data_IF_221433885341
#
_entry.id   IF_221433885341
#
_cell.length_a   1.000
_cell.length_b   1.000
_cell.length_c   1.000
_cell.angle_alpha   90.00
_cell.angle_beta   90.00
_cell.angle_gamma   90.00
#
_symmetry.space_group_name_H-M   'P 1'
#
loop_
_entity.id
_entity.type
_entity.pdbx_description
1 polymer ?
#
# COMPACT_ATOMS: atom_id res chain seq x y z
N UNK A 1 24.66 -47.60 -51.19
CA UNK A 1 25.01 -46.81 -50.51
C UNK A 1 23.95 -46.08 -49.32
N UNK A 2 24.68 -45.55 -48.19
CA UNK A 2 24.20 -45.36 -46.99
C UNK A 2 23.25 -44.40 -46.43
N UNK A 3 22.09 -44.50 -45.83
CA UNK A 3 22.28 -43.64 -44.53
C UNK A 3 20.73 -42.80 -44.47
N UNK A 4 20.21 -42.56 -43.76
CA UNK A 4 19.83 -42.50 -42.80
C UNK A 4 18.86 -42.31 -41.73
N UNK A 5 18.58 -43.28 -40.57
CA UNK A 5 17.58 -43.11 -39.36
C UNK A 5 17.79 -41.18 -38.79
N UNK A 6 16.55 -41.17 -38.94
CA UNK A 6 16.32 -40.31 -37.94
C UNK A 6 15.45 -40.72 -36.95
N UNK A 7 15.90 -40.42 -35.25
CA UNK A 7 15.39 -40.80 -34.07
C UNK A 7 14.83 -39.25 -33.89
N UNK A 8 13.41 -38.89 -33.09
CA UNK A 8 12.83 -38.16 -32.30
C UNK A 8 12.18 -38.87 -31.42
N UNK A 9 12.32 -38.85 -30.34
CA UNK A 9 11.74 -38.95 -28.49
C UNK A 9 11.30 -38.14 -28.61
N UNK A 10 9.96 -38.30 -27.55
CA UNK A 10 9.40 -37.78 -26.38
C UNK A 10 9.13 -36.33 -26.16
N UNK A 11 8.42 -35.75 -26.69
CA UNK A 11 7.90 -34.37 -26.05
C UNK A 11 6.94 -34.99 -24.62
N UNK A 12 7.26 -34.75 -23.84
CA UNK A 12 7.34 -35.13 -22.41
C UNK A 12 6.27 -33.34 -21.99
N UNK A 13 5.10 -33.75 -21.87
CA UNK A 13 4.27 -32.88 -21.20
C UNK A 13 4.28 -32.57 -20.22
N UNK A 14 4.67 -31.67 -19.48
CA UNK A 14 4.95 -31.15 -18.13
C UNK A 14 3.55 -30.32 -17.77
N UNK A 15 3.24 -31.47 -16.77
CA UNK A 15 1.50 -30.83 -16.06
C UNK A 15 2.19 -29.42 -15.08
N UNK A 16 1.40 -28.47 -15.57
CA UNK A 16 1.75 -27.13 -14.57
C UNK A 16 1.20 -27.62 -13.05
N UNK A 17 2.19 -27.67 -12.15
CA UNK A 17 2.54 -27.74 -11.11
C UNK A 17 0.92 -27.09 -10.42
N UNK A 18 -0.10 -27.62 -9.59
CA UNK A 18 -1.33 -26.95 -8.67
C UNK A 18 -0.41 -26.75 -7.45
N UNK A 19 -0.07 -25.17 -7.47
CA UNK A 19 0.76 -24.70 -6.27
C UNK A 19 -0.93 -24.62 -5.03
N UNK A 20 -0.98 -25.65 -4.70
CA UNK A 20 -1.72 -25.78 -3.70
C UNK A 20 -1.49 -24.12 -2.54
N UNK A 21 -2.11 -23.25 -2.78
CA UNK A 21 -2.27 -21.96 -1.92
C UNK A 21 -2.47 -23.03 -0.56
N UNK A 22 -1.69 -23.11 0.30
CA UNK A 22 -1.68 -23.02 1.52
C UNK A 22 -1.67 -21.97 2.17
N UNK A 23 -3.26 -21.64 2.39
CA UNK A 23 -4.21 -20.52 3.40
C UNK A 23 -3.44 -20.50 4.90
N UNK A 24 -1.71 -20.16 5.04
CA UNK A 24 -1.05 -20.10 6.15
C UNK A 24 -1.75 -18.90 6.49
N UNK A 25 -2.55 -18.85 8.10
CA UNK A 25 -2.83 -17.97 8.64
C UNK A 25 -1.84 -17.07 8.99
N UNK A 26 -1.56 -16.22 8.11
CA UNK A 26 -0.57 -14.96 7.84
C UNK A 26 -1.18 -13.95 8.68
N UNK A 27 -0.16 -13.67 10.06
CA UNK A 27 -0.68 -12.63 10.61
C UNK A 27 -0.85 -11.25 9.57
N UNK A 28 -1.59 -10.26 9.97
CA UNK A 28 -1.96 -9.00 9.20
C UNK A 28 -0.63 -8.51 8.86
N UNK A 29 -0.52 -8.35 7.91
CA UNK A 29 0.46 -7.34 6.98
C UNK A 29 0.74 -5.70 8.35
N UNK A 30 1.59 -5.26 8.68
CA UNK A 30 1.81 -4.33 8.95
C UNK A 30 0.91 -3.30 8.44
N UNK A 31 1.25 -3.25 6.81
CA UNK A 31 0.11 -2.17 5.99
C UNK A 31 -1.31 -2.43 6.10
N UNK A 32 -1.56 -3.71 6.47
CA UNK A 32 -3.18 -3.89 6.74
C UNK A 32 -3.57 -3.38 8.02
N UNK A 33 -2.72 -3.44 9.06
CA UNK A 33 -2.64 -2.63 10.41
C UNK A 33 -3.37 -1.70 10.43
N UNK A 34 -2.34 -0.55 9.77
CA UNK A 34 -1.93 1.00 9.61
C UNK A 34 -3.79 1.69 9.02
N UNK A 35 -3.76 0.54 7.70
CA UNK A 35 -4.66 0.74 6.80
C UNK A 35 -6.30 0.34 7.78
N UNK A 36 -6.40 -0.47 8.62
CA UNK A 36 -7.46 -0.72 9.46
C UNK A 36 -7.38 0.30 10.42
N UNK A 37 -6.07 1.17 11.30
CA UNK A 37 -6.31 2.16 12.26
C UNK A 37 -6.91 3.27 11.31
N UNK A 38 -6.66 3.20 9.89
CA UNK A 38 -7.25 4.65 9.12
C UNK A 38 -8.53 4.54 9.13
N UNK A 39 -9.06 3.32 8.49
CA UNK A 39 -10.46 3.07 8.69
C UNK A 39 -11.39 3.54 9.25
N UNK A 40 -10.93 2.56 10.95
CA UNK A 40 -11.76 2.99 12.33
C UNK A 40 -11.82 4.26 12.51
N UNK A 41 -10.41 5.42 12.26
CA UNK A 41 -10.29 6.98 12.61
C UNK A 41 -10.82 7.69 11.20
N UNK A 42 -11.51 7.14 10.32
CA UNK A 42 -11.98 7.96 9.04
C UNK A 42 -10.91 9.09 8.53
N UNK A 43 -9.64 8.56 8.77
CA UNK A 43 -8.58 9.47 8.32
C UNK A 43 -7.71 9.15 6.56
N UNK A 44 -7.75 10.47 6.13
CA UNK A 44 -7.33 10.08 4.93
C UNK A 44 -5.84 9.66 4.83
N UNK A 45 -5.66 9.31 3.56
CA UNK A 45 -4.38 8.06 3.61
C UNK A 45 -4.24 8.65 1.81
N UNK A 46 -2.62 8.59 2.00
CA UNK A 46 -1.73 9.00 0.82
C UNK A 46 -1.00 7.79 0.47
N UNK A 47 -1.70 7.35 -0.85
CA UNK A 47 -1.26 5.73 -1.41
C UNK A 47 -0.23 6.13 -2.38
N UNK A 48 1.06 5.56 -2.21
CA UNK A 48 2.31 5.66 -3.31
C UNK A 48 2.32 4.44 -3.72
N UNK A 49 2.09 4.66 -5.25
CA UNK A 49 2.43 2.78 -6.29
C UNK A 49 2.94 2.96 -7.34
N UNK A 50 3.44 2.22 -8.15
CA UNK A 50 4.57 2.36 -9.18
C UNK A 50 3.47 3.22 -10.54
N UNK A 51 3.95 4.28 -10.38
CA UNK A 51 3.88 5.25 -11.55
C UNK A 51 2.43 6.51 -11.53
N UNK A 52 1.85 5.93 -9.89
CA UNK A 52 0.69 6.56 -9.51
C UNK A 52 0.92 7.21 -8.45
N UNK A 53 -0.02 8.04 -7.97
CA UNK A 53 -0.66 8.41 -6.36
C UNK A 53 -2.17 8.95 -6.19
N UNK A 54 -2.52 8.05 -5.14
CA UNK A 54 -4.45 7.96 -4.85
C UNK A 54 -4.34 9.02 -3.42
N UNK A 55 -5.24 9.50 -3.09
CA UNK A 55 -5.60 10.29 -1.82
C UNK A 55 -7.18 9.70 -1.51
N UNK A 56 -7.24 9.56 -0.55
CA UNK A 56 -9.11 9.43 -0.34
C UNK A 56 -9.03 8.73 1.91
N UNK A 57 -10.50 8.53 1.84
CA UNK A 57 -10.89 7.96 3.31
C UNK A 57 -10.96 6.21 2.61
N UNK A 58 -10.03 5.53 3.67
CA UNK A 58 -10.38 3.87 3.67
C UNK A 58 -12.18 3.74 3.78
N UNK A 59 -12.63 3.17 3.42
CA UNK A 59 -14.21 2.67 3.82
C UNK A 59 -14.58 0.75 3.94
N UNK A 60 -13.33 0.15 3.19
CA UNK A 60 -13.56 -1.20 3.71
C UNK A 60 -12.13 -1.48 3.73
N UNK A 61 -11.86 -2.69 4.61
CA UNK A 61 -10.24 -3.16 3.95
C UNK A 61 -10.46 -4.67 4.32
N UNK A 62 -9.67 -6.17 3.49
CA UNK A 62 -9.95 -6.98 3.56
C UNK A 62 -8.47 -7.97 3.29
N UNK A 63 -7.44 -8.90 3.52
CA UNK A 63 -6.87 -9.67 3.43
C UNK A 63 -6.20 -8.81 1.97
N UNK A 64 -6.65 -8.66 0.88
CA UNK A 64 -5.93 -8.48 -0.40
C UNK A 64 -6.60 -6.90 -0.98
N UNK A 65 -7.40 -6.53 -0.38
CA UNK A 65 -7.94 -5.26 -0.70
C UNK A 65 -8.16 -4.59 0.83
N UNK A 66 -8.27 -2.92 -0.26
CA UNK A 66 -8.42 -1.68 0.60
C UNK A 66 -9.46 -0.97 -0.48
N UNK A 67 -11.04 -0.63 0.17
CA UNK A 67 -11.12 0.51 -0.90
C UNK A 67 -11.65 1.85 -0.07
N UNK A 68 -11.36 2.76 -0.91
CA UNK A 68 -11.06 4.02 -0.42
C UNK A 68 -11.63 4.88 -1.44
N UNK A 69 -12.20 5.78 -0.70
CA UNK A 69 -13.60 6.86 -1.17
C UNK A 69 -12.51 8.34 -1.14
N UNK A 70 -12.65 8.67 -1.97
CA UNK A 70 -12.18 10.19 -2.60
C UNK A 70 -13.45 11.06 -3.13
N UNK A 71 -13.48 12.14 -3.10
CA UNK A 71 -14.41 13.51 -2.78
C UNK A 71 -14.33 14.78 -3.17
N UNK A 72 -14.53 14.80 -4.48
CA UNK A 72 -13.95 16.67 -4.49
C UNK A 72 -15.04 17.21 -5.29
N UNK A 73 -14.70 18.69 -5.60
CA UNK A 73 -15.30 19.25 -5.60
C UNK A 73 -15.59 19.18 -7.90
N UNK A 74 -15.78 19.26 -8.32
CA UNK A 74 -16.00 19.37 -9.75
C UNK A 74 -15.38 20.33 -10.49
N UNK A 75 -14.65 19.94 -11.23
CA UNK A 75 -13.90 20.87 -11.89
C UNK A 75 -14.81 21.83 -12.76
N UNK A 76 -14.41 23.57 -12.81
CA UNK A 76 -14.88 24.36 -13.73
C UNK A 76 -15.59 25.21 -12.50
N UNK A 77 -15.98 25.28 -11.42
CA UNK A 77 -16.71 25.87 -10.04
C UNK A 77 -15.54 27.04 -9.40
N UNK A 78 -14.53 26.72 -9.40
CA UNK A 78 -13.49 27.33 -8.79
C UNK A 78 -13.92 29.01 -8.38
N UNK A 79 -14.07 29.70 -9.29
CA UNK A 79 -14.74 31.32 -9.26
C UNK A 79 -16.59 31.51 -8.96
N UNK A 80 -17.48 30.40 -9.51
CA UNK A 80 -18.39 30.67 -9.93
C UNK A 80 -19.46 29.71 -8.18
N UNK A 81 -20.85 30.47 -8.02
CA UNK A 81 -21.88 29.67 -7.34
C UNK A 81 -22.04 28.05 -7.59
N UNK A 82 -21.25 27.48 -6.60
CA UNK A 82 -21.24 25.95 -6.96
C UNK A 82 -22.90 25.23 -7.37
N UNK A 83 -23.30 24.23 -8.37
CA UNK A 83 -24.13 23.99 -8.59
C UNK A 83 -25.12 22.96 -7.25
N UNK A 84 -25.96 23.01 -7.17
CA UNK A 84 -26.81 22.13 -6.24
C UNK A 84 -26.08 20.72 -5.98
N UNK A 85 -25.45 20.60 -6.84
CA UNK A 85 -24.46 18.69 -6.77
C UNK A 85 -23.25 19.15 -7.49
N UNK A 86 -22.23 20.15 -6.60
CA UNK A 86 -20.86 20.32 -7.02
C UNK A 86 -20.10 19.09 -6.49
N UNK A 87 -20.08 17.79 -6.07
CA UNK A 87 -18.89 17.08 -5.40
C UNK A 87 -19.28 15.81 -6.15
N UNK A 88 -18.17 15.43 -6.31
CA UNK A 88 -17.63 13.94 -7.52
C UNK A 88 -17.18 13.30 -5.85
N UNK A 89 -17.46 11.75 -6.62
CA UNK A 89 -17.08 11.00 -5.46
C UNK A 89 -16.65 9.72 -6.62
N UNK A 90 -15.61 9.48 -6.26
CA UNK A 90 -14.48 8.24 -6.68
C UNK A 90 -14.13 7.25 -5.54
N UNK A 91 -14.74 6.09 -6.10
CA UNK A 91 -14.27 4.99 -5.17
C UNK A 91 -13.32 4.24 -5.52
N UNK A 92 -12.28 3.83 -5.47
CA UNK A 92 -10.54 3.05 -5.87
C UNK A 92 -10.86 1.36 -5.11
N UNK A 93 -10.50 0.07 -5.87
CA UNK A 93 -10.33 -0.75 -5.12
C UNK A 93 -8.96 -1.30 -5.32
N UNK A 94 -7.83 -1.01 -4.48
CA UNK A 94 -6.86 -1.05 -4.60
C UNK A 94 -6.29 -2.43 -4.05
N UNK A 95 -5.18 -3.40 -4.37
CA UNK A 95 -4.60 -4.48 -4.23
C UNK A 95 -3.90 -3.67 -2.93
N UNK A 96 -3.78 -4.94 -2.07
CA UNK A 96 -2.66 -4.56 -0.77
C UNK A 96 -0.99 -4.11 -1.54
N UNK A 97 -0.96 -5.52 -2.05
CA UNK A 97 0.68 -5.60 -2.59
C UNK A 97 0.78 -5.14 -3.51
N UNK A 98 -0.21 -3.82 -4.13
CA UNK A 98 0.45 -2.90 -5.07
C UNK A 98 1.02 -1.23 -4.48
N UNK A 99 0.48 -1.52 -3.39
CA UNK A 99 0.66 -0.44 -2.25
C UNK A 99 2.40 -0.49 -2.26
N UNK A 100 2.93 0.55 -2.51
CA UNK A 100 4.42 0.75 -2.23
C UNK A 100 4.79 1.46 -0.96
N UNK A 101 4.08 2.61 -0.71
CA UNK A 101 3.90 3.20 0.94
C UNK A 101 2.33 3.87 0.96
N UNK A 102 2.22 3.85 2.14
CA UNK A 102 1.02 5.13 2.83
C UNK A 102 1.72 6.01 3.28
N UNK A 103 1.35 7.35 3.41
CA UNK A 103 1.04 8.19 4.50
C UNK A 103 0.09 9.12 5.21
N UNK A 104 0.12 9.32 6.10
CA UNK A 104 -1.12 10.10 6.77
C UNK A 104 -1.18 11.46 6.50
N UNK A 105 -1.92 12.73 6.92
CA UNK A 105 -1.91 13.84 6.26
C UNK A 105 -0.73 14.20 7.53
N UNK A 106 0.13 15.45 7.26
CA UNK A 106 1.36 15.84 7.02
C UNK A 106 0.78 16.76 8.37
N UNK A 107 1.36 16.20 9.83
CA UNK A 107 1.06 16.57 10.70
C UNK A 107 2.66 17.97 11.19
N UNK A 108 2.10 19.51 11.46
CA UNK A 108 3.07 20.47 11.14
C UNK A 108 3.55 20.24 13.07
N UNK A 109 4.68 20.40 13.20
CA UNK A 109 5.50 20.14 14.69
C UNK A 109 5.91 21.64 15.38
N UNK A 110 5.80 21.64 16.13
CA UNK A 110 6.63 23.00 16.55
C UNK A 110 8.00 22.87 16.80
N UNK A 111 9.13 23.40 16.71
CA UNK A 111 10.51 23.44 16.68
C UNK A 111 11.04 22.45 17.89
N UNK A 112 10.34 22.80 19.24
CA UNK A 112 10.52 21.83 20.36
C UNK A 112 10.73 20.61 20.18
N UNK A 113 8.95 20.49 19.38
CA UNK A 113 9.01 18.97 19.35
C UNK A 113 9.88 18.01 18.09
N UNK A 114 10.35 18.95 17.19
CA UNK A 114 11.43 18.67 16.37
C UNK A 114 12.95 18.32 17.37
N UNK A 115 12.94 19.24 17.89
CA UNK A 115 14.64 18.78 18.28
C UNK A 115 14.38 18.13 19.33
N UNK A 116 13.58 17.73 20.42
CA UNK A 116 13.59 16.46 20.94
C UNK A 116 13.56 14.88 20.34
N UNK A 117 13.03 15.03 18.63
CA UNK A 117 12.94 14.05 18.50
C UNK A 117 14.31 13.81 18.21
N UNK A 118 15.08 14.73 17.55
CA UNK A 118 16.74 14.68 17.22
C UNK A 118 17.65 14.40 18.80
N UNK A 119 17.17 14.77 19.72
CA UNK A 119 18.22 14.28 20.91
C UNK A 119 17.66 12.68 21.22
N UNK A 120 16.50 12.52 20.90
CA UNK A 120 16.47 11.00 20.85
C UNK A 120 17.11 10.01 19.72
N UNK A 121 17.26 9.80 19.21
CA UNK A 121 18.18 9.70 17.91
C UNK A 121 20.01 9.59 18.21
N UNK A 122 20.32 10.48 18.98
CA UNK A 122 21.78 10.50 19.37
C UNK A 122 21.72 9.95 20.66
N UNK A 123 20.93 9.49 21.46
CA UNK A 123 20.85 8.60 22.60
C UNK A 123 21.05 7.29 22.06
N UNK A 124 20.56 6.73 21.28
CA UNK A 124 20.73 5.11 20.91
C UNK A 124 21.97 4.96 20.17
N UNK A 125 23.02 5.52 19.92
CA UNK A 125 24.33 5.60 19.45
C UNK A 125 25.19 5.32 20.36
N UNK A 126 24.91 5.11 21.46
CA UNK A 126 26.02 5.39 23.23
C UNK A 126 26.46 4.06 23.13
N UNK A 127 27.87 3.94 23.52
CA UNK A 127 28.76 2.47 23.32
C UNK A 127 27.81 1.46 24.35
N UNK A 128 27.93 -0.04 23.55
CA UNK A 128 27.87 -0.84 24.51
C UNK A 128 28.38 -0.83 25.63
N UNK A 129 27.67 -1.04 26.72
CA UNK A 129 28.92 -1.35 27.99
C UNK A 129 28.69 -2.49 28.33
N UNK A 130 30.79 -2.62 28.22
CA UNK A 130 31.63 -3.53 28.55
C UNK A 130 31.13 -4.26 30.33
N UNK A 131 30.32 -5.06 29.94
CA UNK A 131 30.39 -5.67 32.28
C UNK A 131 31.39 -6.73 31.81
N UNK A 132 32.44 -6.07 33.01
CA UNK A 132 33.07 -6.91 33.77
C UNK A 132 32.64 -7.04 35.26
#
# INVERSE_FOLDING_TARGET
MTEGTMRNSARQEQSPNARSASYASSTPSRLYHRLEEALHSGSEVWFRMPGTRLVGIPIFLDTDYVEVVDVDVAEGFEDEELPDEPYQRTVWLIRLEEISAISYATDRWSKERFERLLEQSHKDDGPATELR
#
